data_IF_154425449382
#
_entry.id   IF_154425449382
#
_cell.length_a   1.000
_cell.length_b   1.000
_cell.length_c   1.000
_cell.angle_alpha   90.00
_cell.angle_beta   90.00
_cell.angle_gamma   90.00
#
_symmetry.space_group_name_H-M   'P 1'
#
loop_
_entity.id
_entity.type
_entity.pdbx_description
1 polymer ?
#
# COMPACT_ATOMS: atom_id res chain seq x y z
N UNK A 1 6.47 -2.91 15.41
CA UNK A 1 5.34 -2.09 14.97
C UNK A 1 4.99 -1.46 16.03
N UNK A 2 5.27 -0.18 15.98
CA UNK A 2 4.94 0.73 16.98
C UNK A 2 3.70 1.43 17.75
N UNK A 3 3.36 0.81 19.05
CA UNK A 3 2.34 0.76 19.54
C UNK A 3 2.03 2.07 19.19
N UNK A 4 2.18 3.49 18.91
CA UNK A 4 1.40 4.71 18.68
C UNK A 4 0.63 4.66 17.88
N UNK A 5 0.80 3.92 16.79
CA UNK A 5 0.16 3.68 15.60
C UNK A 5 -0.98 3.33 15.54
N UNK A 6 -0.74 2.21 16.35
CA UNK A 6 -2.50 1.24 16.68
C UNK A 6 -2.99 2.02 17.69
N UNK A 7 -3.21 2.79 18.71
CA UNK A 7 -3.07 3.68 19.86
C UNK A 7 -4.16 4.77 18.75
N UNK A 8 -3.33 5.35 17.65
CA UNK A 8 -4.12 6.22 17.01
C UNK A 8 -5.07 6.50 16.13
N UNK A 9 -4.82 4.79 15.66
CA UNK A 9 -5.67 3.98 14.41
C UNK A 9 -6.92 4.08 15.28
N UNK A 10 -6.65 3.01 16.37
CA UNK A 10 -8.39 2.75 17.58
C UNK A 10 -8.74 4.11 17.74
N UNK A 11 -8.48 5.22 18.35
CA UNK A 11 -8.72 6.51 19.09
C UNK A 11 -9.51 7.06 17.71
N UNK A 12 -8.86 6.72 16.07
CA UNK A 12 -9.44 7.51 14.86
C UNK A 12 -10.72 6.75 14.56
N UNK A 13 -10.55 5.23 14.85
CA UNK A 13 -12.11 4.37 14.72
C UNK A 13 -13.36 4.46 15.98
N UNK A 14 -12.95 5.48 16.67
CA UNK A 14 -14.03 5.44 17.84
C UNK A 14 -14.65 6.45 17.27
N UNK A 15 -14.58 7.29 16.17
CA UNK A 15 -15.91 8.48 15.75
C UNK A 15 -16.59 7.22 14.45
N UNK A 16 -16.46 6.04 14.14
CA UNK A 16 -17.19 5.55 13.16
C UNK A 16 -16.85 6.02 12.12
N UNK A 17 -16.40 6.79 11.95
CA UNK A 17 -15.93 7.41 10.41
C UNK A 17 -14.95 6.55 9.73
N UNK A 18 -14.69 7.00 8.32
CA UNK A 18 -13.80 6.13 7.83
C UNK A 18 -12.42 7.38 8.01
N UNK A 19 -11.45 6.11 8.39
CA UNK A 19 -9.72 6.91 9.15
C UNK A 19 -9.08 6.82 8.08
N UNK A 20 -8.11 7.91 7.56
CA UNK A 20 -7.19 8.18 6.82
C UNK A 20 -5.76 7.84 8.02
N UNK A 21 -4.89 6.84 8.10
CA UNK A 21 -3.81 6.76 9.16
C UNK A 21 -2.49 7.09 8.20
N UNK A 22 -1.77 8.44 8.41
CA UNK A 22 -0.29 8.63 7.67
C UNK A 22 0.83 8.00 8.49
N UNK A 23 1.82 7.28 7.89
CA UNK A 23 3.01 6.39 8.54
C UNK A 23 4.24 6.47 8.10
N UNK A 24 5.16 7.32 8.56
CA UNK A 24 6.49 6.90 7.95
C UNK A 24 6.99 6.11 8.45
N UNK A 25 7.77 5.20 7.48
CA UNK A 25 8.57 4.12 7.41
C UNK A 25 8.02 3.25 7.80
N UNK A 26 6.98 2.69 7.29
CA UNK A 26 5.93 1.33 7.82
C UNK A 26 6.36 0.30 6.44
N UNK A 27 6.69 -0.97 6.83
CA UNK A 27 6.98 -2.27 6.00
C UNK A 27 5.48 -2.01 5.47
N UNK A 28 5.41 -2.88 4.33
CA UNK A 28 4.44 -3.40 3.83
C UNK A 28 3.54 -4.75 5.11
N UNK A 29 4.36 -5.43 5.86
CA UNK A 29 3.75 -6.55 6.65
C UNK A 29 3.32 -5.32 8.18
N UNK A 30 4.14 -4.08 8.18
CA UNK A 30 3.00 -3.13 9.57
C UNK A 30 2.24 -2.53 9.07
N UNK A 31 2.21 -2.28 7.65
CA UNK A 31 0.78 -1.81 7.00
C UNK A 31 -0.67 -3.06 7.16
N UNK A 32 0.01 -3.89 6.42
CA UNK A 32 -1.19 -5.38 7.19
C UNK A 32 -1.68 -5.53 8.60
N UNK A 33 -0.69 -5.52 9.54
CA UNK A 33 -1.36 -5.56 10.65
C UNK A 33 -1.62 -4.64 11.24
N UNK A 34 -1.32 -3.30 10.81
CA UNK A 34 -2.34 -2.40 11.82
C UNK A 34 -4.62 -2.42 10.66
N UNK A 35 -4.34 -2.59 9.25
CA UNK A 35 -5.14 -3.52 8.65
C UNK A 35 -5.72 -5.03 9.32
N UNK A 36 -4.98 -5.47 10.11
CA UNK A 36 -5.65 -6.79 10.27
C UNK A 36 -6.32 -6.32 11.95
N UNK A 37 -5.44 -5.22 12.80
CA UNK A 37 -6.35 -5.29 13.82
C UNK A 37 -7.56 -4.08 13.68
N UNK A 38 -7.35 -3.11 12.73
CA UNK A 38 -8.88 -2.69 12.05
C UNK A 38 -10.08 -3.30 11.74
N UNK A 39 -9.74 -4.53 11.50
CA UNK A 39 -10.54 -5.39 10.90
C UNK A 39 -11.26 -6.26 12.23
N UNK A 40 -10.14 -6.63 13.06
CA UNK A 40 -10.40 -7.32 13.99
C UNK A 40 -11.69 -6.20 15.20
N UNK A 41 -11.82 -5.07 15.09
CA UNK A 41 -12.45 -4.04 15.51
C UNK A 41 -13.59 -3.07 14.40
N UNK A 42 -13.93 -4.16 13.42
CA UNK A 42 -15.31 -3.80 12.70
C UNK A 42 -14.63 -3.06 11.71
N UNK A 43 -13.12 -2.50 11.23
CA UNK A 43 -13.04 -1.49 9.99
C UNK A 43 -12.56 -2.53 8.89
N UNK A 44 -13.05 -2.36 7.55
CA UNK A 44 -12.23 -3.45 6.60
C UNK A 44 -11.15 -2.28 5.38
N UNK A 45 -9.90 -2.80 5.59
CA UNK A 45 -8.77 -1.87 4.21
C UNK A 45 -9.76 -1.47 3.04
N UNK A 46 -9.44 -0.23 3.07
CA UNK A 46 -9.81 0.05 1.83
C UNK A 46 -9.41 0.62 0.65
N UNK A 47 -7.61 1.21 1.00
CA UNK A 47 -6.55 1.77 -0.09
C UNK A 47 -5.15 1.87 0.75
N UNK A 48 -4.11 1.52 -0.01
CA UNK A 48 -3.05 2.64 0.45
C UNK A 48 -2.28 3.43 -0.59
N UNK A 49 -1.80 4.51 -0.11
CA UNK A 49 -1.38 5.42 -0.96
C UNK A 49 0.10 5.89 -0.13
N UNK A 50 0.56 6.11 -1.13
CA UNK A 50 1.87 6.96 -1.36
C UNK A 50 2.00 8.59 -1.25
N UNK A 51 2.07 8.91 -0.37
CA UNK A 51 1.82 10.84 -0.43
C UNK A 51 2.89 11.41 -0.64
N UNK A 52 2.86 12.41 -0.90
CA UNK A 52 4.19 13.02 -1.70
C UNK A 52 4.91 13.59 -0.90
N UNK A 53 5.06 13.62 0.35
CA UNK A 53 5.89 13.59 1.80
C UNK A 53 6.43 12.21 1.68
N UNK A 54 7.11 11.14 0.59
CA UNK A 54 7.35 9.65 0.95
C UNK A 54 6.54 8.87 2.29
N UNK A 55 5.49 9.11 2.34
CA UNK A 55 4.43 8.59 3.49
C UNK A 55 3.88 7.62 2.96
N UNK A 56 3.30 6.15 3.78
CA UNK A 56 1.86 5.80 3.22
C UNK A 56 1.07 6.17 4.20
N UNK A 57 -0.21 5.77 3.51
CA UNK A 57 -1.62 6.72 3.93
C UNK A 57 -2.41 5.73 3.80
N UNK A 58 -2.73 4.64 4.97
CA UNK A 58 -3.86 3.71 4.72
C UNK A 58 -5.04 4.38 5.38
N UNK A 59 -5.92 3.42 4.32
CA UNK A 59 -7.42 3.89 4.60
C UNK A 59 -7.91 2.45 4.82
N UNK A 60 -9.02 3.05 6.00
CA UNK A 60 -10.05 1.84 6.37
C UNK A 60 -11.26 2.69 6.65
N UNK A 61 -12.11 1.70 6.53
CA UNK A 61 -13.63 2.16 6.40
C UNK A 61 -14.43 1.14 7.58
N UNK A 62 -15.52 1.75 8.17
CA UNK A 62 -16.65 0.75 8.55
C UNK A 62 -16.79 -0.14 7.82
N UNK A 63 -17.05 -1.63 8.20
CA UNK A 63 -17.33 -2.79 7.51
C UNK A 63 -18.95 -2.99 7.96
N UNK A 64 -20.11 -2.49 7.27
CA UNK A 64 -21.03 -2.86 7.49
C UNK A 64 -21.53 -4.27 7.75
N UNK A 65 -20.71 -5.19 7.49
CA UNK A 65 -21.16 -6.51 6.64
C UNK A 65 -21.24 -6.81 8.62
N UNK A 66 -22.34 -8.14 8.71
CA UNK A 66 -22.97 -8.38 9.70
C UNK A 66 -21.95 -9.92 10.82
N UNK A 67 -21.21 -10.09 10.52
CA UNK A 67 -19.87 -10.93 10.44
C UNK A 67 -19.05 -9.97 11.21
N UNK A 68 -18.84 -8.69 10.18
CA UNK A 68 -17.53 -8.00 10.78
C UNK A 68 -18.06 -6.94 12.30
N UNK A 69 -19.02 -6.85 12.61
CA UNK A 69 -20.02 -6.31 13.31
C UNK A 69 -19.81 -7.35 14.42
N UNK A 70 -20.45 -7.89 14.60
CA UNK A 70 -20.10 -9.28 15.46
C UNK A 70 -18.77 -10.10 15.85
N UNK A 71 -17.80 -9.59 15.22
CA UNK A 71 -16.63 -9.44 15.48
C UNK A 71 -16.29 -8.96 16.46
N UNK A 72 -16.43 -7.59 15.94
CA UNK A 72 -16.23 -6.36 16.22
C UNK A 72 -16.54 -6.18 18.04
N UNK A 73 -17.68 -6.83 17.99
CA UNK A 73 -18.88 -6.73 19.41
C UNK A 73 -17.70 -7.51 20.32
N UNK A 74 -17.68 -9.03 20.17
CA UNK A 74 -16.85 -9.57 20.80
C UNK A 74 -15.54 -9.19 20.94
N UNK A 75 -14.53 -8.80 20.31
CA UNK A 75 -13.47 -8.20 20.75
C UNK A 75 -13.25 -7.25 20.93
N UNK A 76 -14.22 -5.94 21.50
CA UNK A 76 -14.47 -5.06 22.21
C UNK A 76 -14.93 -5.32 23.89
N UNK A 77 -15.72 -6.41 23.66
CA UNK A 77 -15.92 -6.95 25.08
C UNK A 77 -14.39 -7.92 25.84
N UNK A 78 -13.61 -8.74 24.97
CA UNK A 78 -12.39 -9.73 25.05
C UNK A 78 -11.48 -8.41 25.56
N UNK A 79 -11.04 -7.54 25.04
CA UNK A 79 -10.30 -6.72 24.52
C UNK A 79 -10.86 -5.27 25.16
N UNK A 80 -11.53 -5.05 26.40
CA UNK A 80 -11.95 -3.51 26.93
C UNK A 80 -10.56 -2.47 26.33
N UNK A 81 -9.17 -3.22 26.99
CA UNK A 81 -8.15 -1.96 27.03
C UNK A 81 -7.73 -1.75 25.57
N UNK A 82 -8.08 -2.13 24.58
CA UNK A 82 -7.41 -2.51 23.02
C UNK A 82 -6.99 -0.94 23.00
N UNK A 83 -7.33 0.30 22.97
CA UNK A 83 -6.77 1.30 22.68
C UNK A 83 -5.63 2.09 23.68
N UNK A 84 -5.09 1.37 24.34
CA UNK A 84 -3.63 1.10 24.91
C UNK A 84 -2.48 0.69 24.01
N UNK A 85 -3.14 0.06 22.35
CA UNK A 85 -2.44 -0.62 21.85
C UNK A 85 -1.50 -1.70 22.16
N UNK A 86 -1.46 -2.21 23.25
CA UNK A 86 -1.11 -3.32 23.88
C UNK A 86 -2.13 -4.53 23.88
N UNK A 87 -3.14 -4.18 24.58
CA UNK A 87 -4.02 -5.22 24.53
C UNK A 87 -5.02 -5.77 23.61
N UNK A 88 -4.34 -6.22 22.26
CA UNK A 88 -4.89 -6.66 21.99
C UNK A 88 -5.01 -7.81 21.17
N UNK A 89 -6.21 -8.50 20.32
CA UNK A 89 -6.17 -9.99 19.66
C UNK A 89 -4.80 -10.39 19.18
N UNK A 90 -4.60 -11.37 19.40
CA UNK A 90 -3.35 -12.34 18.63
C UNK A 90 -3.30 -11.98 17.14
N UNK A 91 -2.81 -12.43 17.01
CA UNK A 91 -2.15 -11.55 15.39
C UNK A 91 -2.20 -13.10 14.96
N UNK A 92 -3.18 -13.28 13.57
CA UNK A 92 -2.96 -14.23 12.48
C UNK A 92 -1.89 -14.31 11.59
N UNK A 93 -0.71 -15.04 11.24
CA UNK A 93 0.08 -14.46 10.59
C UNK A 93 -0.82 -14.63 8.49
N UNK A 94 -0.90 -15.77 8.87
CA UNK A 94 -1.95 -16.15 7.36
C UNK A 94 -2.54 -14.80 6.91
N UNK A 95 -3.46 -14.44 7.92
CA UNK A 95 -4.15 -13.26 7.57
C UNK A 95 -3.65 -11.88 7.06
N UNK A 96 -2.29 -11.77 8.16
CA UNK A 96 -1.40 -10.71 7.69
C UNK A 96 -0.68 -10.80 6.39
N UNK A 97 -0.14 -12.01 5.94
CA UNK A 97 0.09 -12.10 4.56
C UNK A 97 -1.07 -12.02 3.01
N UNK A 98 -1.96 -12.13 3.36
CA UNK A 98 -3.29 -12.01 2.77
C UNK A 98 -3.33 -10.39 2.21
N UNK A 99 -3.01 -10.06 3.12
CA UNK A 99 -3.59 -8.32 3.64
C UNK A 99 -2.64 -7.67 2.81
N UNK A 100 -1.14 -7.98 3.17
CA UNK A 100 0.08 -7.86 2.07
C UNK A 100 -0.09 -8.05 1.11
N UNK A 101 -0.44 -8.54 0.30
CA UNK A 101 -0.18 -9.21 -0.72
C UNK A 101 -1.45 -8.28 -1.72
N UNK A 102 -2.37 -8.18 -1.06
CA UNK A 102 -3.35 -7.08 -1.36
C UNK A 102 -3.04 -5.96 -1.53
N UNK A 103 -2.43 -5.23 -0.44
CA UNK A 103 -1.69 -3.86 -0.56
C UNK A 103 -0.36 -3.51 -1.25
N UNK A 104 0.60 -4.63 -1.31
CA UNK A 104 1.05 -4.72 -2.75
C UNK A 104 0.81 -4.98 -3.84
N UNK A 105 -0.42 -5.09 -4.51
CA UNK A 105 -1.06 -5.33 -5.40
C UNK A 105 -1.58 -4.08 -5.67
N UNK A 106 -2.55 -3.87 -5.16
CA UNK A 106 -3.22 -2.39 -4.85
C UNK A 106 -2.24 -1.10 -5.09
N UNK A 107 -1.18 -0.94 -4.48
CA UNK A 107 0.21 -0.12 -4.44
C UNK A 107 0.71 -0.49 -6.01
N UNK A 108 0.82 -0.89 -6.84
CA UNK A 108 1.35 -1.60 -7.86
C UNK A 108 0.35 -0.93 -8.96
N UNK A 109 -0.76 -0.60 -8.89
CA UNK A 109 -2.06 -0.35 -10.00
C UNK A 109 -1.86 1.62 -9.68
N UNK A 110 -1.28 2.04 -8.59
CA UNK A 110 -1.55 3.60 -8.94
C UNK A 110 -0.85 4.25 -10.05
N UNK A 111 0.14 3.93 -9.97
CA UNK A 111 0.76 4.45 -11.58
C UNK A 111 0.92 3.15 -12.65
N UNK A 112 0.83 3.76 -13.86
CA UNK A 112 0.86 2.49 -15.16
C UNK A 112 2.03 2.54 -15.00
N UNK A 113 2.69 1.18 -15.71
CA UNK A 113 3.90 1.15 -15.37
C UNK A 113 4.46 2.10 -16.91
N UNK A 114 4.30 2.65 -17.84
CA UNK A 114 4.70 3.93 -18.52
C UNK A 114 4.23 4.88 -17.82
N UNK A 115 3.79 5.47 -16.90
CA UNK A 115 4.18 6.79 -16.01
C UNK A 115 5.65 6.62 -15.42
N UNK A 116 5.50 5.71 -14.11
CA UNK A 116 7.33 4.76 -13.76
C UNK A 116 7.88 5.20 -14.78
N UNK A 117 8.00 4.34 -15.70
CA UNK A 117 8.98 4.00 -16.65
C UNK A 117 9.55 5.57 -17.51
N UNK A 118 8.84 6.60 -18.20
CA UNK A 118 8.84 7.79 -18.15
C UNK A 118 9.48 8.91 -16.95
N UNK A 119 9.02 8.88 -15.85
CA UNK A 119 9.03 9.43 -14.35
C UNK A 119 10.97 9.19 -14.08
N UNK A 120 10.89 7.53 -14.55
CA UNK A 120 12.41 6.89 -14.40
C UNK A 120 13.47 7.45 -14.86
N UNK A 121 13.15 7.65 -16.50
CA UNK A 121 13.86 7.80 -17.58
C UNK A 121 14.17 9.15 -17.09
N UNK A 122 13.17 10.42 -16.87
CA UNK A 122 13.57 11.73 -16.80
C UNK A 122 14.04 11.85 -15.97
N UNK A 123 14.27 11.41 -14.83
CA UNK A 123 15.13 11.98 -13.74
C UNK A 123 16.54 11.21 -13.36
N UNK A 124 16.64 9.62 -14.31
CA UNK A 124 18.10 9.45 -14.18
C UNK A 124 18.94 10.22 -15.63
N UNK A 125 17.88 11.09 -16.59
CA UNK A 125 18.34 11.80 -17.33
C UNK A 125 18.99 13.15 -17.18
N UNK A 126 18.00 13.72 -16.14
CA UNK A 126 18.44 14.84 -15.93
C UNK A 126 19.97 14.99 -14.59
N UNK A 127 19.64 13.51 -14.09
CA UNK A 127 20.97 13.56 -13.21
C UNK A 127 22.03 13.45 -13.69
N UNK A 128 22.50 12.86 -14.71
CA UNK A 128 23.47 13.04 -15.28
C UNK A 128 23.84 13.84 -16.41
N UNK A 129 22.79 14.48 -16.84
CA UNK A 129 22.98 16.12 -17.41
C UNK A 129 24.14 16.71 -16.19
N UNK A 130 23.21 16.62 -14.71
CA UNK A 130 23.78 17.39 -13.95
C UNK A 130 24.84 17.58 -13.53
N UNK A 131 25.30 15.88 -13.30
CA UNK A 131 26.64 15.56 -13.08
C UNK A 131 27.21 15.99 -14.11
N UNK A 132 27.71 15.91 -15.40
CA UNK A 132 28.17 16.08 -16.36
C UNK A 132 29.00 17.46 -16.37
N UNK A 133 28.15 18.30 -16.67
CA UNK A 133 27.73 19.80 -16.10
C UNK A 133 28.34 19.75 -14.99
N UNK A 134 28.80 19.67 -13.83
CA UNK A 134 29.17 20.09 -12.67
C UNK A 134 30.61 19.56 -12.89
N UNK A 135 30.83 18.46 -13.41
CA UNK A 135 32.44 17.95 -13.55
C UNK A 135 33.14 18.77 -14.83
N UNK A 136 32.73 19.67 -15.03
CA UNK A 136 32.83 20.84 -16.23
C UNK A 136 33.51 20.07 -17.51
N UNK A 137 32.69 18.82 -17.83
CA UNK A 137 33.12 18.26 -19.26
C UNK A 137 34.78 17.71 -19.48
N UNK A 138 35.25 17.15 -18.12
CA UNK A 138 36.64 16.07 -18.89
C UNK A 138 35.96 15.26 -19.49
N UNK A 139 36.82 14.66 -20.92
CA UNK A 139 36.33 13.81 -22.03
C UNK A 139 35.81 12.53 -20.79
N UNK A 140 36.69 12.03 -19.90
CA UNK A 140 36.60 11.03 -19.39
C UNK A 140 35.57 10.48 -18.42
N UNK A 141 35.43 12.08 -17.81
CA UNK A 141 34.08 12.38 -16.94
C UNK A 141 32.79 11.55 -18.20
N UNK A 142 32.51 12.48 -19.07
CA UNK A 142 31.66 12.00 -20.05
C UNK A 142 31.30 10.94 -20.20
N UNK A 143 32.29 10.27 -20.76
CA UNK A 143 32.50 9.10 -20.84
C UNK A 143 31.92 7.77 -20.07
N UNK A 144 32.26 8.23 -18.67
CA UNK A 144 32.07 7.53 -17.76
C UNK A 144 30.97 7.56 -17.19
N UNK A 145 30.18 8.97 -17.38
CA UNK A 145 28.67 9.05 -16.60
C UNK A 145 27.44 8.49 -18.42
N UNK A 146 27.98 8.59 -18.90
CA UNK A 146 26.94 8.50 -20.29
C UNK A 146 27.60 6.47 -19.87
N UNK A 147 28.23 5.73 -20.08
CA UNK A 147 28.57 4.20 -19.85
C UNK A 147 27.57 3.89 -18.42
N UNK A 148 27.34 4.66 -17.37
CA UNK A 148 26.67 4.24 -16.30
C UNK A 148 25.01 4.78 -16.30
N UNK A 149 24.79 5.55 -17.60
CA UNK A 149 23.45 6.15 -17.38
C UNK A 149 22.98 5.21 -18.25
N UNK A 150 23.62 4.76 -19.73
CA UNK A 150 23.44 3.44 -20.71
C UNK A 150 23.25 2.05 -19.81
N UNK A 151 24.12 1.78 -18.93
CA UNK A 151 23.94 0.55 -17.71
C UNK A 151 22.63 0.69 -17.41
N UNK A 152 22.31 1.73 -16.68
CA UNK A 152 21.30 2.19 -15.65
C UNK A 152 19.34 1.71 -16.34
N UNK A 153 19.54 2.22 -17.81
CA UNK A 153 18.50 2.50 -18.71
C UNK A 153 18.94 0.89 -19.18
N UNK A 154 19.65 0.51 -19.44
CA UNK A 154 19.40 -1.18 -19.48
C UNK A 154 18.62 -2.09 -18.52
N UNK A 155 18.90 -1.20 -17.24
CA UNK A 155 18.09 -2.50 -16.00
C UNK A 155 16.73 -2.55 -15.68
N UNK A 156 16.20 -0.71 -16.22
CA UNK A 156 15.06 -0.20 -16.34
C UNK A 156 14.12 -1.60 -16.77
N UNK A 157 13.94 -1.80 -17.79
CA UNK A 157 12.89 -3.06 -18.39
C UNK A 157 13.39 -4.59 -17.47
N UNK A 158 14.42 -5.00 -16.86
CA UNK A 158 14.42 -5.75 -16.02
C UNK A 158 13.85 -5.33 -14.51
N UNK A 159 13.98 -4.50 -14.23
CA UNK A 159 13.32 -4.21 -12.79
C UNK A 159 11.53 -3.99 -12.81
N UNK A 160 11.17 -3.51 -14.05
CA UNK A 160 9.67 -3.64 -14.58
C UNK A 160 9.42 -4.93 -14.27
N UNK A 161 10.22 -6.21 -15.17
CA UNK A 161 9.45 -7.34 -15.45
C UNK A 161 9.73 -7.95 -14.12
N UNK A 162 10.66 -7.87 -13.12
CA UNK A 162 10.84 -8.70 -11.65
C UNK A 162 9.45 -7.70 -10.73
N UNK A 163 9.13 -6.27 -11.20
CA UNK A 163 7.87 -5.92 -10.29
C UNK A 163 7.01 -6.46 -10.85
N UNK A 164 6.25 -6.61 -12.13
CA UNK A 164 5.00 -7.64 -12.54
C UNK A 164 4.99 -8.63 -11.66
N UNK A 165 6.52 -9.84 -12.10
CA UNK A 165 6.48 -10.94 -11.34
C UNK A 165 6.43 -11.25 -9.71
N UNK A 166 6.53 -10.35 -9.39
CA UNK A 166 6.43 -10.30 -7.95
C UNK A 166 4.75 -9.91 -7.88
N UNK A 167 4.09 -8.90 -8.38
CA UNK A 167 2.90 -8.17 -8.14
C UNK A 167 2.12 -10.12 -8.61
N UNK A 168 2.34 -10.60 -9.65
CA UNK A 168 1.61 -11.63 -10.25
C UNK A 168 1.56 -12.51 -9.24
N UNK A 169 2.60 -13.18 -8.55
CA UNK A 169 2.39 -14.14 -7.71
C UNK A 169 1.71 -13.29 -6.34
N UNK A 170 1.63 -12.66 -5.92
CA UNK A 170 0.61 -11.96 -4.91
C UNK A 170 -0.68 -12.22 -5.33
N UNK A 171 -0.94 -12.12 -6.55
CA UNK A 171 -2.57 -12.22 -7.19
C UNK A 171 -2.89 -13.73 -6.86
N UNK A 172 -1.64 -14.38 -7.43
CA UNK A 172 -2.24 -15.60 -7.50
C UNK A 172 -2.52 -16.51 -5.81
N UNK A 173 -1.63 -15.58 -5.34
CA UNK A 173 -2.00 -16.42 -3.43
C UNK A 173 -3.41 -15.56 -3.02
N UNK A 174 -4.01 -13.93 -3.90
CA UNK A 174 -4.96 -13.97 -3.40
C UNK A 174 -6.06 -14.58 -3.98
N UNK A 175 -6.13 -15.36 -5.28
CA UNK A 175 -7.04 -15.63 -5.94
C UNK A 175 -7.21 -17.26 -5.32
N UNK A 176 -5.95 -18.06 -4.94
CA UNK A 176 -6.24 -19.37 -4.04
C UNK A 176 -6.98 -18.50 -2.64
N UNK A 177 -6.89 -18.00 -1.63
CA UNK A 177 -8.03 -17.08 -1.00
C UNK A 177 -9.12 -16.58 -1.44
N UNK A 178 -9.42 -17.27 -2.68
CA UNK A 178 -11.23 -16.59 -3.12
C UNK A 178 -11.42 -15.20 -3.09
N UNK A 179 -10.29 -14.32 -3.34
CA UNK A 179 -10.48 -13.06 -3.70
C UNK A 179 -10.50 -12.66 -5.33
N UNK A 180 -11.58 -12.19 -5.46
CA UNK A 180 -11.72 -11.94 -7.23
C UNK A 180 -11.00 -10.73 -8.01
N UNK A 181 -10.97 -10.46 -9.20
CA UNK A 181 -10.19 -9.45 -10.04
C UNK A 181 -11.32 -8.27 -10.23
N UNK A 182 -11.44 -7.45 -9.57
CA UNK A 182 -12.53 -6.30 -10.14
C UNK A 182 -11.34 -4.82 -10.54
N UNK A 183 -11.75 -4.54 -11.89
CA UNK A 183 -11.41 -3.27 -11.99
C UNK A 183 -12.19 -1.74 -11.27
N UNK A 184 -11.80 -0.99 -10.66
CA UNK A 184 -11.99 0.43 -10.23
C UNK A 184 -12.57 1.26 -11.44
N UNK A 185 -13.71 2.02 -10.82
CA UNK A 185 -14.06 3.03 -12.17
C UNK A 185 -12.97 4.21 -12.76
N UNK A 186 -11.93 4.07 -11.50
CA UNK A 186 -10.58 4.60 -12.12
C UNK A 186 -9.35 4.09 -13.44
N UNK A 187 -9.98 2.65 -13.51
CA UNK A 187 -9.29 1.76 -14.87
C UNK A 187 -8.18 0.66 -13.47
N UNK A 188 -7.95 1.23 -12.26
CA UNK A 188 -7.47 0.12 -11.36
C UNK A 188 -7.82 -1.13 -11.18
N UNK A 189 -7.02 -2.17 -11.36
CA UNK A 189 -7.19 -3.75 -11.04
C UNK A 189 -7.09 -3.82 -9.63
N UNK A 190 -8.07 -4.44 -8.69
CA UNK A 190 -8.08 -4.26 -7.41
C UNK A 190 -8.62 -5.64 -7.20
N UNK A 191 -8.46 -6.64 -5.81
CA UNK A 191 -9.08 -7.25 -5.22
C UNK A 191 -9.44 -7.52 -4.32
N UNK A 192 -10.61 -7.97 -4.28
CA UNK A 192 -12.24 -8.21 -3.28
C UNK A 192 -12.12 -8.82 -2.96
N UNK A 193 -12.07 -9.31 -1.38
CA UNK A 193 -12.79 -10.65 -0.57
C UNK A 193 -13.83 -11.52 -1.13
N UNK A 194 -14.24 -12.39 -0.77
CA UNK A 194 -15.49 -13.01 -1.22
C UNK A 194 -16.91 -12.16 -0.82
N UNK A 195 -17.71 -11.97 -1.36
CA UNK A 195 -19.17 -10.79 -1.01
C UNK A 195 -18.65 -9.47 -0.97
N UNK A 196 -17.19 -9.31 -0.87
CA UNK A 196 -16.97 -7.86 -0.78
C UNK A 196 -17.28 -7.36 -1.83
N UNK A 197 -17.30 -5.81 -1.44
CA UNK A 197 -17.53 -4.64 -2.50
C UNK A 197 -16.49 -3.73 -2.71
N UNK A 198 -16.33 -3.28 -4.07
CA UNK A 198 -14.89 -2.36 -3.74
C UNK A 198 -15.56 -1.04 -3.16
N UNK A 199 -14.86 -0.77 -2.74
CA UNK A 199 -14.96 0.72 -2.03
C UNK A 199 -15.06 1.51 -3.02
N UNK A 200 -16.55 2.21 -3.20
CA UNK A 200 -16.55 2.94 -4.42
C UNK A 200 -18.18 2.92 -4.43
N UNK A 201 -19.15 2.14 -3.97
CA UNK A 201 -20.34 2.83 -2.97
C UNK A 201 -20.27 3.73 -2.18
N UNK A 202 -19.17 5.01 -2.34
CA UNK A 202 -19.12 6.10 -1.39
C UNK A 202 -18.01 5.75 -0.99
N UNK A 203 -16.57 5.93 -1.72
CA UNK A 203 -15.63 6.38 -0.92
C UNK A 203 -15.52 7.82 -0.42
N UNK A 204 -15.44 8.06 0.51
CA UNK A 204 -15.62 9.17 0.84
C UNK A 204 -14.25 10.23 0.69
N UNK A 205 -13.22 9.63 0.27
CA UNK A 205 -11.89 10.04 -0.19
C UNK A 205 -11.30 10.34 -1.14
N UNK A 206 -12.34 10.16 -2.32
CA UNK A 206 -12.28 10.05 -3.84
C UNK A 206 -12.43 11.12 -4.46
N UNK A 207 -12.66 12.58 -3.32
CA UNK A 207 -12.62 14.20 -3.68
C UNK A 207 -11.72 14.73 -3.19
N UNK A 208 -10.41 14.14 -2.86
CA UNK A 208 -9.29 15.11 -2.42
C UNK A 208 -8.19 14.95 -3.07
N UNK A 209 -8.09 15.19 -4.14
CA UNK A 209 -6.51 15.35 -4.67
C UNK A 209 -6.21 16.75 -4.97
#
# INVERSE_FOLDING_TARGET
>A
MRKKHVRKMLRNMASGEPVRLTVSMSSWEGLARLAFFAEQFGYAYADVQLTDDNRFALFIVPDPGPQARQRAARNWERYPGAGDGVSLPPVVPDAIEILKARMVVDSGSQYSDKVRMGLAVFTLTAFAAAIGFRLRADSVALVVVGVVWAALMALLPVLLVHGRRYRTRHAARLQAAGFTPVTDRGGRLRYVPPGGQLPGHGNPFAGGS
#
